data_IF_607799598875
#
_entry.id   IF_607799598875
#
_cell.length_a   1.000
_cell.length_b   1.000
_cell.length_c   1.000
_cell.angle_alpha   90.00
_cell.angle_beta   90.00
_cell.angle_gamma   90.00
#
_symmetry.space_group_name_H-M   'P 1'
#
loop_
_entity.id
_entity.type
_entity.pdbx_description
1 polymer ?
#
# COMPACT_ATOMS: atom_id res chain seq x y z
N UNK A 1 11.92 4.53 32.94
CA UNK A 1 10.78 4.33 32.61
C UNK A 1 10.16 5.50 32.01
N UNK A 2 9.54 5.53 30.97
CA UNK A 2 8.83 6.88 30.33
C UNK A 2 7.83 5.82 29.44
N UNK A 3 7.37 5.21 29.75
CA UNK A 3 6.04 4.83 28.12
C UNK A 3 5.26 5.99 27.90
N UNK A 4 5.68 6.97 26.68
CA UNK A 4 4.79 8.06 26.77
C UNK A 4 4.27 7.29 25.02
N UNK A 5 3.15 6.51 25.55
CA UNK A 5 2.10 6.54 24.31
C UNK A 5 1.76 7.65 23.15
N UNK A 6 2.57 7.87 22.85
CA UNK A 6 2.16 8.54 21.90
C UNK A 6 1.31 8.31 20.62
N UNK A 7 0.14 9.65 20.97
CA UNK A 7 -0.98 9.24 19.71
C UNK A 7 -1.06 9.78 18.80
N UNK A 8 -1.53 10.27 18.15
CA UNK A 8 -1.94 10.44 16.57
C UNK A 8 -3.32 10.83 16.52
N UNK A 9 -3.55 12.00 16.21
CA UNK A 9 -5.21 12.50 16.10
C UNK A 9 -5.44 12.49 14.35
N UNK A 10 -6.22 11.81 13.76
CA UNK A 10 -6.54 12.10 12.28
C UNK A 10 -7.77 12.14 12.31
N UNK A 11 -8.28 12.83 10.84
CA UNK A 11 -9.45 12.79 10.23
C UNK A 11 -9.77 12.29 9.29
N UNK A 12 -10.96 11.46 9.03
CA UNK A 12 -11.38 10.20 8.16
C UNK A 12 -12.83 10.64 8.01
N UNK A 13 -13.38 10.80 7.06
CA UNK A 13 -14.65 11.50 6.26
C UNK A 13 -15.42 12.45 7.60
N UNK A 14 -14.71 13.68 7.48
CA UNK A 14 -14.93 14.59 8.84
C UNK A 14 -15.26 13.62 9.89
N UNK A 15 -14.89 12.58 10.25
CA UNK A 15 -14.45 12.13 11.91
C UNK A 15 -13.17 11.77 12.63
N UNK A 16 -12.64 12.44 14.08
CA UNK A 16 -11.56 12.65 13.85
C UNK A 16 -11.44 10.83 14.71
N UNK A 17 -10.45 9.92 14.83
CA UNK A 17 -9.66 9.09 15.13
C UNK A 17 -8.56 9.27 15.78
N UNK A 18 -8.29 8.75 17.02
CA UNK A 18 -7.34 8.79 17.74
C UNK A 18 -6.45 7.46 17.85
N UNK A 19 -4.91 7.32 17.09
CA UNK A 19 -4.59 5.91 16.94
C UNK A 19 -3.31 6.19 18.09
N UNK A 20 -2.33 4.84 18.22
CA UNK A 20 -1.14 4.80 18.66
C UNK A 20 0.12 5.04 17.79
N UNK A 21 0.67 6.41 17.85
CA UNK A 21 1.93 6.61 16.85
C UNK A 21 3.01 6.51 17.92
N UNK A 22 3.77 5.53 17.28
CA UNK A 22 5.20 5.42 17.71
C UNK A 22 6.19 6.57 17.19
N UNK A 23 7.52 6.95 18.15
CA UNK A 23 8.24 6.96 17.05
C UNK A 23 8.55 7.33 15.53
N UNK A 24 8.66 8.54 15.23
CA UNK A 24 9.19 7.61 13.52
C UNK A 24 7.65 7.63 12.67
N UNK A 25 7.00 7.50 13.59
CA UNK A 25 5.65 6.78 12.36
C UNK A 25 4.63 7.91 12.11
N UNK A 26 4.91 8.85 12.66
CA UNK A 26 3.78 9.76 12.67
C UNK A 26 3.24 10.54 11.13
N UNK A 27 4.70 10.58 10.42
CA UNK A 27 4.29 10.85 8.89
C UNK A 27 3.62 9.86 7.81
N UNK A 28 4.09 8.58 8.05
CA UNK A 28 3.47 7.77 7.90
C UNK A 28 2.25 7.27 7.91
N UNK A 29 1.87 7.39 9.18
CA UNK A 29 0.48 7.34 9.41
C UNK A 29 -0.68 8.25 9.14
N UNK A 30 -0.20 9.41 9.23
CA UNK A 30 -1.14 10.87 8.60
C UNK A 30 -0.93 10.42 7.30
N UNK A 31 -0.28 9.87 5.77
CA UNK A 31 -0.47 9.59 4.76
C UNK A 31 -1.51 8.59 4.88
N UNK A 32 -1.36 7.29 5.38
CA UNK A 32 -2.03 5.88 5.57
C UNK A 32 -3.27 6.55 5.98
N UNK A 33 -3.69 7.23 6.91
CA UNK A 33 -5.21 7.79 7.37
C UNK A 33 -5.42 9.05 5.67
N UNK A 34 -4.98 9.76 5.32
CA UNK A 34 -5.01 10.41 4.11
C UNK A 34 -5.65 9.73 3.06
N UNK A 35 -4.79 8.97 2.47
CA UNK A 35 -5.02 7.29 2.00
C UNK A 35 -6.39 6.85 1.95
N UNK A 36 -6.94 6.27 3.16
CA UNK A 36 -7.98 6.00 3.63
C UNK A 36 -9.27 6.86 3.85
N UNK A 37 -8.70 8.18 4.18
CA UNK A 37 -10.06 9.47 3.34
C UNK A 37 -10.19 9.35 2.43
N UNK A 38 -9.18 9.38 1.32
CA UNK A 38 -9.47 9.68 -0.20
C UNK A 38 -10.24 8.58 -0.87
N UNK A 39 -9.77 7.32 -0.50
CA UNK A 39 -10.53 6.28 -0.93
C UNK A 39 -12.67 5.85 -0.48
N UNK A 40 -12.41 6.15 0.88
CA UNK A 40 -13.77 6.44 1.26
C UNK A 40 -14.70 7.73 0.50
N UNK A 41 -14.30 8.66 0.52
CA UNK A 41 -14.61 9.57 -0.77
C UNK A 41 -15.09 9.47 -1.58
N UNK A 42 -14.68 8.37 -2.36
CA UNK A 42 -14.15 8.22 -3.73
C UNK A 42 -15.62 7.02 -4.06
N UNK A 43 -15.24 6.19 -3.04
CA UNK A 43 -16.58 5.47 -2.94
C UNK A 43 -17.85 5.38 -2.60
N UNK A 44 -17.76 6.80 -1.60
CA UNK A 44 -19.12 7.67 -0.89
C UNK A 44 -19.37 8.33 -2.43
N UNK A 45 -18.74 8.77 -3.35
CA UNK A 45 -19.37 9.77 -4.53
C UNK A 45 -19.49 8.52 -5.49
N UNK A 46 -19.23 7.83 -5.50
CA UNK A 46 -19.69 6.80 -6.51
C UNK A 46 -20.67 6.23 -6.24
N UNK A 47 -20.89 5.50 -5.02
CA UNK A 47 -22.28 5.25 -4.76
C UNK A 47 -23.33 6.28 -5.12
N UNK A 48 -22.78 7.21 -4.38
CA UNK A 48 -24.12 8.49 -4.59
C UNK A 48 -24.28 8.87 -5.96
N UNK A 49 -23.68 8.72 -7.15
CA UNK A 49 -24.61 8.68 -8.48
C UNK A 49 -24.93 8.01 -8.80
N UNK A 50 -24.39 6.62 -8.33
CA UNK A 50 -25.33 5.44 -8.63
C UNK A 50 -27.06 5.56 -7.70
N UNK A 51 -27.12 6.59 -7.47
CA UNK A 51 -28.19 6.36 -6.35
C UNK A 51 -28.57 5.20 -5.35
N UNK A 52 -27.23 4.99 -5.14
CA UNK A 52 -27.24 4.34 -4.17
C UNK A 52 -26.47 4.54 -2.24
N UNK A 53 -27.00 5.06 -1.81
CA UNK A 53 -26.10 5.75 -0.55
C UNK A 53 -25.99 4.50 0.75
N UNK A 54 -24.76 4.63 0.74
CA UNK A 54 -24.04 3.39 1.45
C UNK A 54 -23.56 4.15 3.00
N UNK A 55 -24.32 3.30 4.10
CA UNK A 55 -23.26 3.87 5.65
C UNK A 55 -21.80 4.16 5.34
N UNK A 56 -21.67 4.96 6.18
CA UNK A 56 -19.61 5.17 6.66
C UNK A 56 -19.43 3.86 6.80
N UNK A 57 -19.78 3.34 7.38
CA UNK A 57 -19.17 1.94 8.13
C UNK A 57 -18.99 0.90 7.07
N UNK A 58 -19.94 0.85 6.20
CA UNK A 58 -20.00 -0.08 4.20
C UNK A 58 -18.69 1.17 3.76
N UNK A 59 -18.89 1.77 3.74
CA UNK A 59 -17.94 2.45 3.00
C UNK A 59 -16.38 2.41 3.84
N UNK A 60 -16.58 2.37 4.94
CA UNK A 60 -15.11 1.99 5.11
C UNK A 60 -14.45 0.46 5.59
N UNK A 61 -14.91 -0.28 5.20
CA UNK A 61 -14.76 -1.70 4.93
C UNK A 61 -14.68 -2.37 3.47
N UNK A 62 -15.30 -1.46 2.60
CA UNK A 62 -14.99 -1.58 1.05
C UNK A 62 -13.54 -0.42 1.21
N UNK A 63 -13.55 0.25 1.59
CA UNK A 63 -12.47 1.22 1.71
C UNK A 63 -10.84 0.52 2.19
N UNK A 64 -11.08 -0.38 2.86
CA UNK A 64 -10.32 -1.03 3.33
C UNK A 64 -9.74 -2.35 2.60
N UNK A 65 -10.67 -3.16 1.65
CA UNK A 65 -10.62 -3.98 1.53
C UNK A 65 -10.31 -4.35 0.00
N UNK A 66 -10.39 -2.70 -0.80
CA UNK A 66 -9.63 -2.03 -2.08
C UNK A 66 -7.97 -1.72 -1.36
N UNK A 67 -7.86 -1.19 -0.48
CA UNK A 67 -6.44 -1.00 -0.29
C UNK A 67 -5.94 -2.16 -0.03
N UNK A 68 -6.77 -3.03 0.77
CA UNK A 68 -5.71 -4.74 1.37
C UNK A 68 -5.41 -4.97 -0.17
N UNK A 69 -6.51 -4.80 -1.17
CA UNK A 69 -5.90 -5.97 -2.16
C UNK A 69 -5.20 -5.35 -3.10
N UNK A 70 -5.09 -3.32 -3.24
CA UNK A 70 -3.87 -3.19 -4.05
C UNK A 70 -2.47 -3.28 -3.34
N UNK A 71 -2.33 -3.44 -1.83
CA UNK A 71 -0.91 -4.36 -1.26
C UNK A 71 -0.23 -5.43 -1.69
N UNK A 72 -1.47 -6.24 -1.75
CA UNK A 72 -1.63 -7.70 -2.47
C UNK A 72 -0.93 -7.99 -3.51
N UNK A 73 -1.76 -6.76 -4.70
CA UNK A 73 -1.02 -7.03 -6.24
C UNK A 73 0.31 -6.45 -5.97
N UNK A 74 0.73 -5.02 -5.49
CA UNK A 74 1.78 -4.57 -5.53
C UNK A 74 2.99 -5.37 -4.97
N UNK A 75 2.87 -6.67 -4.26
CA UNK A 75 3.75 -7.58 -3.32
C UNK A 75 3.91 -8.56 -4.68
N UNK A 76 2.83 -8.96 -5.25
CA UNK A 76 2.90 -9.86 -6.68
C UNK A 76 3.93 -9.16 -7.48
N UNK A 77 3.85 -8.16 -7.78
CA UNK A 77 4.02 -7.20 -8.76
C UNK A 77 5.36 -7.52 -8.37
N UNK A 78 5.94 -7.03 -7.28
CA UNK A 78 7.35 -6.93 -7.34
C UNK A 78 8.05 -8.28 -7.01
N UNK A 79 7.60 -9.79 -6.60
CA UNK A 79 8.21 -11.13 -6.87
C UNK A 79 8.40 -10.68 -8.29
N UNK A 80 7.33 -10.69 -9.31
CA UNK A 80 7.46 -10.67 -10.31
C UNK A 80 8.75 -10.53 -11.31
N UNK A 81 9.03 -8.84 -10.69
CA UNK A 81 9.84 -8.13 -10.95
C UNK A 81 11.03 -8.59 -10.45
N UNK A 82 11.74 -9.08 -9.07
CA UNK A 82 12.55 -9.99 -8.23
C UNK A 82 12.85 -11.19 -9.66
N UNK A 83 12.34 -11.57 -9.55
CA UNK A 83 12.07 -13.00 -10.41
C UNK A 83 12.72 -12.85 -11.91
N UNK A 84 12.30 -11.86 -12.46
CA UNK A 84 12.89 -11.00 -13.82
C UNK A 84 14.20 -10.62 -13.99
N UNK A 85 14.44 -10.18 -12.64
CA UNK A 85 15.98 -9.60 -12.00
C UNK A 85 16.97 -10.58 -12.62
N UNK A 86 16.13 -12.01 -11.33
CA UNK A 86 17.23 -13.15 -11.25
C UNK A 86 17.21 -13.96 -12.69
N UNK A 87 16.60 -13.82 -13.59
CA UNK A 87 16.35 -14.50 -15.22
C UNK A 87 17.70 -13.66 -15.90
N UNK A 88 17.33 -12.02 -15.78
CA UNK A 88 18.76 -11.29 -16.67
C UNK A 88 19.39 -11.66 -15.88
N UNK A 89 20.33 -11.54 -14.99
CA UNK A 89 21.28 -12.32 -14.49
C UNK A 89 21.98 -13.66 -15.03
N UNK A 90 21.07 -14.70 -14.79
CA UNK A 90 21.51 -16.11 -15.21
C UNK A 90 21.88 -15.73 -16.60
N UNK A 91 21.14 -14.53 -17.31
CA UNK A 91 21.40 -14.99 -18.86
C UNK A 91 22.74 -13.74 -19.06
N UNK A 92 23.43 -13.32 -18.52
CA UNK A 92 24.38 -12.30 -18.15
C UNK A 92 25.11 -13.07 -18.11
N UNK A 93 25.07 -13.94 -17.12
CA UNK A 93 26.12 -15.09 -16.29
C UNK A 93 26.76 -16.43 -17.72
N UNK A 94 25.53 -16.99 -17.96
CA UNK A 94 25.41 -17.83 -19.15
C UNK A 94 26.54 -16.77 -21.07
N UNK A 95 25.68 -16.15 -20.91
CA UNK A 95 26.88 -15.30 -22.27
C UNK A 95 28.40 -14.75 -21.69
N UNK A 96 28.50 -14.52 -20.60
CA UNK A 96 29.84 -14.17 -20.14
C UNK A 96 31.03 -15.57 -20.60
N UNK A 97 30.20 -16.93 -19.96
CA UNK A 97 30.20 -17.95 -19.80
C UNK A 97 30.71 -18.43 -21.22
N UNK A 98 29.86 -18.14 -22.28
CA UNK A 98 30.10 -18.15 -23.53
C UNK A 98 31.41 -17.51 -24.42
N UNK A 99 31.42 -16.37 -23.66
CA UNK A 99 32.96 -15.48 -24.35
C UNK A 99 34.01 -16.38 -24.13
N UNK A 100 34.09 -16.56 -23.34
CA UNK A 100 35.48 -17.16 -22.38
C UNK A 100 35.88 -18.84 -22.94
N UNK A 101 34.74 -19.25 -23.88
CA UNK A 101 35.20 -20.37 -24.43
C UNK A 101 35.29 -20.29 -26.05
N UNK A 102 35.27 -19.17 -26.07
CA UNK A 102 35.47 -18.90 -28.03
C UNK A 102 37.00 -18.64 -27.83
N UNK A 103 37.36 -17.39 -26.82
CA UNK A 103 39.06 -17.16 -26.92
C UNK A 103 40.18 -18.24 -26.52
N UNK A 104 39.94 -19.85 -26.20
CA UNK A 104 40.62 -20.90 -26.13
C UNK A 104 40.89 -21.73 -27.31
#
# INVERSE_FOLDING_TARGET
MVNSTNTLTVSILEREFRINCPPDSKDELTSAAKLLDDKMREIRNASNSSGKVLGTDRIAVIAALNIAHQLQQLQIQQSQVAEEIDRLDDRIEEALLQEVQLEL
#
